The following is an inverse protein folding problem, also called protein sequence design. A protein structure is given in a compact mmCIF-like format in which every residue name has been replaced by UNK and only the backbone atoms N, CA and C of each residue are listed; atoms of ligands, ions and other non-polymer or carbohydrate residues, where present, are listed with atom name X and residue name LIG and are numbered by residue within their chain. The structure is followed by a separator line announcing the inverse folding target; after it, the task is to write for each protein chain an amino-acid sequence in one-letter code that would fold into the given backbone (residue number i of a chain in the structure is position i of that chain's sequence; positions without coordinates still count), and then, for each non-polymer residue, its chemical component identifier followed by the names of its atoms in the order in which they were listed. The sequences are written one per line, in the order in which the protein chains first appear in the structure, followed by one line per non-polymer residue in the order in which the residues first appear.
data_IF_585049993229
#
_entry.id   IF_585049993229
#
_cell.length_a   1.000
_cell.length_b   1.000
_cell.length_c   1.000
_cell.angle_alpha   90.00
_cell.angle_beta   90.00
_cell.angle_gamma   90.00
#
_symmetry.space_group_name_H-M   'P 1'
#
loop_
_entity.id
_entity.type
_entity.pdbx_description
1 polymer ?
#
# COMPACT_ATOMS: atom_id res chain seq x y z
N UNK A 1 -16.29 6.98 13.20
CA UNK A 1 -17.05 6.98 11.84
C UNK A 1 -18.24 7.22 12.13
N UNK A 2 -18.74 8.13 11.94
CA UNK A 2 -20.91 8.51 11.85
C UNK A 2 -21.21 7.39 10.72
N UNK A 3 -21.35 6.00 11.17
CA UNK A 3 -22.25 5.46 10.08
C UNK A 3 -23.29 6.14 9.52
N UNK A 4 -24.18 6.16 10.20
CA UNK A 4 -25.56 7.48 9.46
C UNK A 4 -24.99 8.21 8.92
N UNK A 5 -24.19 9.40 9.09
CA UNK A 5 -23.89 10.66 8.45
C UNK A 5 -22.92 10.48 7.29
N UNK A 6 -22.35 9.08 6.93
CA UNK A 6 -21.66 9.33 5.32
C UNK A 6 -20.63 9.99 5.97
N UNK A 7 -19.73 10.12 6.65
CA UNK A 7 -19.14 11.08 6.99
C UNK A 7 -17.10 9.67 7.12
N UNK A 8 -16.29 10.19 6.75
CA UNK A 8 -14.80 9.29 6.77
C UNK A 8 -13.87 10.33 7.33
N UNK A 9 -13.66 10.20 8.56
CA UNK A 9 -12.30 11.13 9.01
C UNK A 9 -11.33 10.80 9.03
N UNK A 10 -10.42 11.64 8.53
CA UNK A 10 -8.88 11.03 8.11
C UNK A 10 -8.50 12.26 9.25
N UNK A 11 -7.06 11.56 9.67
CA UNK A 11 -6.37 12.14 10.48
C UNK A 11 -5.60 13.92 9.43
N UNK A 12 -5.88 15.43 10.25
CA UNK A 12 -5.30 16.33 9.68
C UNK A 12 -4.04 16.23 9.27
N UNK A 13 -3.20 15.07 10.29
CA UNK A 13 -1.32 15.50 9.92
C UNK A 13 -1.47 15.00 8.53
N UNK A 14 -2.08 14.16 8.03
CA UNK A 14 -2.28 13.84 6.47
C UNK A 14 -2.41 15.21 5.27
N UNK A 15 -3.14 15.58 5.73
CA UNK A 15 -3.09 16.88 5.24
C UNK A 15 -2.15 16.88 3.94
N UNK A 16 -2.52 17.37 2.75
CA UNK A 16 -1.50 17.11 1.55
C UNK A 16 -1.54 18.43 1.07
N UNK A 17 -2.40 19.70 1.84
CA UNK A 17 -2.38 20.90 1.37
C UNK A 17 -1.10 21.66 2.16
N UNK A 18 -1.07 20.96 3.42
CA UNK A 18 -0.44 21.42 4.53
C UNK A 18 1.02 20.34 4.30
N UNK A 19 1.03 19.46 3.96
CA UNK A 19 2.20 18.56 3.39
C UNK A 19 1.87 17.66 2.25
N UNK A 20 2.41 18.47 1.26
CA UNK A 20 2.26 17.81 0.10
C UNK A 20 3.49 16.40 -0.09
N UNK A 21 4.15 16.49 0.61
CA UNK A 21 5.24 15.22 0.63
C UNK A 21 4.48 14.09 1.10
N UNK A 22 2.77 13.88 1.73
CA UNK A 22 2.17 12.66 2.59
C UNK A 22 0.95 12.35 1.67
N UNK A 23 0.95 13.00 0.11
CA UNK A 23 -0.01 12.83 -0.46
C UNK A 23 -0.09 11.44 -0.77
N UNK A 24 0.42 10.98 -1.26
CA UNK A 24 0.69 9.65 -1.24
C UNK A 24 -0.18 8.46 0.37
N UNK A 25 0.06 8.95 1.11
CA UNK A 25 -0.50 8.39 2.74
C UNK A 25 -1.64 8.54 2.34
N UNK A 26 -2.03 9.48 2.66
CA UNK A 26 -3.32 10.43 2.48
C UNK A 26 -4.42 9.85 1.28
N UNK A 27 -4.10 9.64 0.04
CA UNK A 27 -4.90 8.74 -1.10
C UNK A 27 -4.34 7.10 -0.48
N UNK A 28 -3.75 6.82 0.28
CA UNK A 28 -3.93 5.59 0.48
C UNK A 28 -5.00 5.13 1.66
N UNK A 29 -5.20 5.98 2.75
CA UNK A 29 -5.89 6.40 3.85
C UNK A 29 -7.30 6.32 3.62
N UNK A 30 -7.89 7.30 2.70
CA UNK A 30 -8.70 7.30 1.55
C UNK A 30 -9.30 5.92 1.10
N UNK A 31 -8.17 5.71 0.70
CA UNK A 31 -8.77 4.29 -0.68
C UNK A 31 -9.08 3.24 0.52
N UNK A 32 -8.62 3.37 1.63
CA UNK A 32 -8.08 1.98 2.54
C UNK A 32 -9.68 2.39 3.13
N UNK A 33 -9.95 3.37 3.77
CA UNK A 33 -11.50 3.70 4.26
C UNK A 33 -12.67 3.59 3.11
N UNK A 34 -12.57 3.87 1.75
CA UNK A 34 -13.54 3.33 1.17
C UNK A 34 -13.34 2.30 0.96
N UNK A 35 -12.44 1.41 0.92
CA UNK A 35 -12.46 -0.28 1.26
C UNK A 35 -13.19 -0.84 2.15
N UNK A 36 -13.26 -0.21 3.78
CA UNK A 36 -13.86 -0.14 4.77
C UNK A 36 -15.23 -0.27 4.58
N UNK A 37 -15.62 1.09 4.10
CA UNK A 37 -16.88 1.03 3.69
C UNK A 37 -17.49 0.11 2.60
N UNK A 38 -16.82 0.48 0.91
CA UNK A 38 -17.51 -0.42 0.05
C UNK A 38 -17.60 -2.04 0.70
N UNK A 39 -16.79 -2.26 1.03
CA UNK A 39 -16.89 -4.25 1.08
C UNK A 39 -17.67 -4.57 2.56
N UNK A 40 -17.57 -3.47 3.79
CA UNK A 40 -18.02 -4.17 5.28
C UNK A 40 -19.67 -3.27 5.99
N UNK A 41 -19.58 -2.10 5.12
CA UNK A 41 -21.13 -1.28 5.39
C UNK A 41 -22.03 -1.98 6.31
N UNK A 42 -22.24 -3.15 5.60
CA UNK A 42 -23.54 -3.95 6.53
C UNK A 42 -23.21 -4.31 8.15
N UNK A 43 -21.56 -4.49 8.11
CA UNK A 43 -21.13 -5.01 9.68
C UNK A 43 -21.01 -3.70 10.44
N UNK A 44 -20.88 -2.79 9.73
CA UNK A 44 -20.73 -1.26 10.58
C UNK A 44 -22.45 -0.93 10.68
N UNK A 45 -23.31 -0.75 10.42
CA UNK A 45 -25.17 -1.22 10.26
C UNK A 45 -25.17 -1.94 11.53
N UNK A 46 -24.77 -3.07 11.35
CA UNK A 46 -25.24 -4.18 12.43
C UNK A 46 -24.72 -3.62 13.73
N UNK A 47 -23.25 -3.85 13.64
CA UNK A 47 -23.08 -2.69 15.51
C UNK A 47 -23.25 -1.28 15.86
N UNK A 48 -23.28 -0.55 14.55
CA UNK A 48 -23.91 0.42 15.38
C UNK A 48 -25.63 0.52 15.69
N UNK A 49 -26.35 -0.60 15.19
CA UNK A 49 -27.75 -0.59 16.37
C UNK A 49 -27.44 -1.60 17.17
N UNK A 50 -26.61 -2.06 17.65
CA UNK A 50 -26.38 -2.76 18.82
C UNK A 50 -25.70 -1.87 19.62
N UNK A 51 -24.71 -0.92 19.22
CA UNK A 51 -24.58 0.37 20.47
C UNK A 51 -25.64 1.10 20.91
N UNK A 52 -26.44 1.17 19.89
CA UNK A 52 -27.61 2.11 20.08
C UNK A 52 -28.54 1.52 21.16
N UNK A 53 -28.15 0.33 21.72
CA UNK A 53 -29.17 -0.11 22.86
C UNK A 53 -28.06 -0.02 24.09
N UNK A 54 -26.89 0.47 24.01
CA UNK A 54 -26.01 1.17 25.66
C UNK A 54 -26.17 2.55 25.58
N UNK A 55 -25.90 3.12 26.73
CA UNK A 55 -26.22 4.32 27.21
C UNK A 55 -25.41 5.44 26.63
N UNK A 56 -25.95 6.19 26.53
CA UNK A 56 -25.63 7.44 25.49
C UNK A 56 -23.82 7.90 25.47
N UNK A 57 -23.64 7.89 26.45
CA UNK A 57 -22.02 8.07 27.02
C UNK A 57 -20.82 7.13 26.11
N UNK A 58 -21.39 5.91 25.38
CA UNK A 58 -20.42 5.37 24.30
C UNK A 58 -20.59 5.73 23.10
N UNK A 59 -21.26 7.19 22.62
CA UNK A 59 -20.32 7.95 21.32
C UNK A 59 -18.86 8.18 21.43
N UNK A 60 -18.09 7.25 21.85
CA UNK A 60 -17.01 7.32 21.22
C UNK A 60 -17.04 7.00 19.76
N UNK A 61 -16.22 7.66 18.73
CA UNK A 61 -16.48 8.11 17.36
C UNK A 61 -15.59 6.96 17.19
N UNK A 62 -16.18 5.62 16.89
CA UNK A 62 -15.63 4.08 16.21
C UNK A 62 -13.99 4.85 15.41
N UNK A 63 -13.24 4.78 16.16
CA UNK A 63 -11.94 4.69 16.04
C UNK A 63 -11.83 2.82 16.04
N UNK A 64 -11.89 2.53 14.23
CA UNK A 64 -11.79 1.33 14.27
C UNK A 64 -9.96 0.58 14.09
N UNK A 65 -9.63 0.72 15.11
CA UNK A 65 -8.34 0.66 15.26
C UNK A 65 -7.91 0.13 16.25
N UNK A 66 -8.22 -1.05 16.76
CA UNK A 66 -8.07 -1.69 18.47
C UNK A 66 -7.70 -3.05 18.03
N UNK A 67 -6.92 -3.92 16.77
CA UNK A 67 -6.61 -4.94 17.54
C UNK A 67 -5.45 -4.87 16.43
N UNK A 68 -4.22 -5.78 16.83
CA UNK A 68 -3.06 -5.74 16.60
C UNK A 68 -2.31 -6.83 15.94
N UNK A 69 -3.90 -7.43 15.94
CA UNK A 69 -3.94 -8.73 14.74
C UNK A 69 -4.17 -8.26 13.37
N UNK A 70 -3.87 -8.47 12.20
CA UNK A 70 -4.24 -8.54 11.20
C UNK A 70 -5.34 -9.34 10.48
N UNK A 71 -6.48 -8.37 10.88
CA UNK A 71 -8.05 -9.07 10.95
C UNK A 71 -8.15 -9.11 9.30
N UNK A 72 -8.89 -10.50 8.73
CA UNK A 72 -9.39 -10.26 7.13
C UNK A 72 -9.78 -8.87 6.89
N UNK A 73 -10.55 -8.41 7.75
CA UNK A 73 -10.78 -6.83 7.68
C UNK A 73 -10.06 -6.33 6.88
N UNK A 74 -8.61 -5.15 7.26
CA UNK A 74 -7.98 -4.88 7.45
C UNK A 74 -6.82 -5.49 5.85
N UNK A 75 -7.12 -6.10 5.99
CA UNK A 75 -6.14 -6.81 4.80
C UNK A 75 -6.67 -6.82 3.71
N UNK A 76 -8.14 -7.00 3.36
CA UNK A 76 -9.08 -7.12 2.41
C UNK A 76 -9.08 -5.24 2.05
N UNK A 77 -9.57 -4.20 2.67
CA UNK A 77 -9.25 -2.70 2.70
C UNK A 77 -8.05 -2.28 1.83
N UNK A 78 -7.01 -3.20 2.57
CA UNK A 78 -5.57 -2.56 1.49
C UNK A 78 -5.40 -3.21 0.39
N UNK A 79 -5.87 -4.44 0.13
CA UNK A 79 -5.85 -4.86 -1.16
C UNK A 79 -7.20 -4.34 -2.03
N UNK A 80 -7.88 -3.83 -1.38
CA UNK A 80 -8.69 -2.52 -2.05
C UNK A 80 -8.29 -0.95 -2.35
N UNK A 81 -7.46 -0.84 -1.46
CA UNK A 81 -7.00 0.45 -2.18
C UNK A 81 -5.68 0.29 -2.75
N UNK A 82 -4.88 -1.04 -2.48
CA UNK A 82 -3.93 -1.21 -3.67
C UNK A 82 -4.40 -1.07 -4.69
N UNK A 83 -5.88 -1.93 -4.94
CA UNK A 83 -6.49 -2.16 -6.47
C UNK A 83 -6.73 -0.62 -6.79
N UNK A 84 -7.20 -0.18 -6.51
CA UNK A 84 -8.01 1.22 -6.38
C UNK A 84 -6.67 2.35 -6.83
N UNK A 85 -5.85 2.37 -6.19
CA UNK A 85 -4.81 3.48 -6.64
C UNK A 85 -3.66 2.74 -7.61
N UNK A 86 -3.50 1.89 -8.06
CA UNK A 86 -2.78 0.91 -8.55
C UNK A 86 -3.54 -0.04 -9.70
N UNK A 87 -4.39 0.22 -11.00
CA UNK A 87 -5.11 -0.52 -11.42
C UNK A 87 -4.35 -1.48 -12.54
N UNK A 88 -4.14 -2.79 -12.49
CA UNK A 88 -4.02 -3.80 -13.15
C UNK A 88 -3.06 -2.79 -14.44
N UNK A 89 -3.98 -2.69 -15.44
CA UNK A 89 -3.95 -2.66 -16.70
C UNK A 89 -2.99 -1.33 -16.89
N UNK A 90 -3.43 -0.35 -15.67
CA UNK A 90 -2.42 0.67 -16.05
C UNK A 90 -1.35 0.39 -15.42
N UNK A 91 -1.19 -0.03 -14.31
CA UNK A 91 0.46 -0.87 -13.69
C UNK A 91 0.64 -1.33 -14.67
N UNK A 92 0.49 -2.36 -15.87
CA UNK A 92 1.33 -2.77 -16.82
C UNK A 92 1.17 -1.82 -17.91
N UNK A 93 0.63 -0.94 -18.42
CA UNK A 93 0.57 0.22 -19.56
C UNK A 93 2.01 0.61 -19.21
N UNK A 94 2.45 1.32 -17.74
CA UNK A 94 2.86 2.14 -17.04
C UNK A 94 4.30 0.99 -17.10
N UNK A 95 4.63 0.07 -16.36
CA UNK A 95 5.52 -1.13 -16.65
C UNK A 95 6.02 -0.88 -18.12
N UNK A 96 5.12 -1.23 -19.07
CA UNK A 96 5.76 -1.65 -20.57
C UNK A 96 6.41 -0.16 -21.04
N UNK A 97 5.47 1.23 -20.55
CA UNK A 97 6.26 2.30 -21.47
C UNK A 97 7.51 2.47 -20.82
N UNK A 98 7.89 2.50 -19.26
CA UNK A 98 8.94 2.49 -18.85
C UNK A 98 10.31 1.57 -19.18
N UNK A 99 10.10 0.13 -19.41
CA UNK A 99 10.68 -0.87 -19.88
C UNK A 99 11.06 -1.35 -20.98
N UNK A 100 10.21 -0.67 -22.11
CA UNK A 100 9.94 -1.28 -23.22
C UNK A 100 9.34 -2.91 -23.34
N UNK A 101 9.28 -3.40 -22.38
CA UNK A 101 9.05 -4.83 -22.42
C UNK A 101 8.36 -5.43 -21.20
N UNK A 102 7.39 -6.91 -21.42
CA UNK A 102 6.56 -6.99 -19.81
C UNK A 102 7.32 -8.01 -19.03
N UNK A 103 8.75 -8.13 -19.58
CA UNK A 103 9.58 -9.20 -18.65
C UNK A 103 9.48 -8.86 -17.14
N UNK A 104 9.71 -9.90 -15.97
CA UNK A 104 9.88 -9.50 -15.06
C UNK A 104 11.62 -9.08 -14.40
N UNK A 105 11.09 -8.23 -13.34
CA UNK A 105 12.90 -8.43 -13.22
C UNK A 105 12.93 -8.89 -11.53
N UNK A 106 14.08 -9.83 -12.08
CA UNK A 106 14.27 -10.71 -10.77
C UNK A 106 15.51 -10.29 -10.06
N UNK A 107 15.26 -10.03 -8.59
CA UNK A 107 16.50 -9.33 -7.53
C UNK A 107 18.10 -9.94 -7.94
N UNK A 108 18.11 -11.87 -8.07
CA UNK A 108 19.07 -11.91 -8.81
C UNK A 108 20.29 -11.27 -9.92
N UNK A 109 18.65 -10.56 -10.55
CA UNK A 109 19.85 -10.28 -12.17
C UNK A 109 20.04 -8.72 -11.70
N UNK A 110 20.37 -8.23 -10.91
CA UNK A 110 20.66 -6.72 -10.33
C UNK A 110 21.77 -7.12 -9.50
N UNK A 111 22.54 -8.18 -9.22
CA UNK A 111 23.67 -8.09 -8.10
C UNK A 111 24.92 -7.10 -8.80
N UNK A 112 25.28 -7.19 -10.07
CA UNK A 112 26.21 -5.99 -10.36
C UNK A 112 25.88 -4.73 -10.07
N UNK A 113 24.67 -4.13 -9.94
CA UNK A 113 24.02 -3.03 -9.81
C UNK A 113 23.82 -2.60 -8.21
N UNK A 114 23.86 -3.91 -7.56
CA UNK A 114 23.18 -4.10 -6.02
C UNK A 114 23.72 -3.14 -5.13
N UNK A 115 25.13 -2.99 -5.47
CA UNK A 115 25.76 -2.04 -4.18
C UNK A 115 25.72 -0.66 -4.63
N UNK A 116 25.76 -0.19 -5.98
CA UNK A 116 25.18 1.48 -6.34
C UNK A 116 23.87 1.59 -5.74
N UNK A 117 22.80 0.81 -5.73
CA UNK A 117 21.55 1.05 -5.30
C UNK A 117 21.33 1.08 -4.18
N UNK A 118 21.42 -0.16 -3.40
CA UNK A 118 22.01 0.48 -2.23
C UNK A 118 22.53 1.22 -1.25
N UNK A 119 24.08 1.93 -2.15
CA UNK A 119 24.48 3.27 -1.77
C UNK A 119 23.03 4.13 -1.74
N UNK A 120 22.59 4.58 -3.06
CA UNK A 120 21.74 5.88 -3.56
C UNK A 120 20.74 5.44 -2.41
N UNK A 121 20.07 4.12 -2.05
CA UNK A 121 18.87 4.63 -1.20
C UNK A 121 19.08 4.72 0.20
N UNK A 122 20.21 4.07 1.04
CA UNK A 122 20.71 4.83 1.89
C UNK A 122 21.17 6.25 2.16
N UNK A 123 21.53 6.79 1.25
CA UNK A 123 21.74 8.54 1.28
C UNK A 123 20.43 8.78 1.27
N UNK A 124 19.48 8.68 0.59
CA UNK A 124 17.83 8.82 0.12
C UNK A 124 17.41 9.10 1.59
N UNK A 125 17.30 8.13 2.47
CA UNK A 125 16.89 8.00 3.50
C UNK A 125 17.28 8.20 4.76
N UNK A 126 18.70 8.58 4.74
CA UNK A 126 19.48 8.48 6.06
C UNK A 126 19.59 7.38 6.47
N UNK A 127 19.15 6.30 6.06
CA UNK A 127 19.69 5.26 6.63
C UNK A 127 19.04 4.15 6.34
N UNK A 128 19.44 2.89 7.26
CA UNK A 128 18.87 1.05 6.54
C UNK A 128 17.49 1.65 7.33
N UNK A 129 16.61 0.35 6.67
CA UNK A 129 15.37 -0.47 6.91
C UNK A 129 15.54 -1.24 7.95
N UNK A 130 14.82 -1.09 8.93
CA UNK A 130 14.84 -2.11 10.05
C UNK A 130 13.36 -3.36 9.53
N UNK A 131 14.20 -4.22 8.35
CA UNK A 131 13.47 -5.44 8.23
C UNK A 131 14.02 -7.09 8.08
N UNK A 132 14.00 -7.51 7.99
CA UNK A 132 15.07 -9.29 7.74
C UNK A 132 15.31 -9.12 6.05
N UNK A 133 14.56 -8.22 5.58
CA UNK A 133 14.93 -8.19 4.20
C UNK A 133 14.96 -6.93 3.64
N UNK A 134 15.75 -5.99 4.45
CA UNK A 134 16.08 -4.37 4.44
C UNK A 134 16.22 -3.97 3.08
N UNK A 135 17.71 -4.91 2.82
CA UNK A 135 18.48 -4.31 1.53
C UNK A 135 18.00 -5.42 0.35
N UNK A 136 17.26 -6.47 -0.16
CA UNK A 136 16.24 -6.42 -0.86
C UNK A 136 15.24 -5.31 -1.11
N UNK A 137 14.13 -5.28 -0.24
CA UNK A 137 13.56 -4.27 0.02
C UNK A 137 13.80 -3.19 -0.80
N UNK A 138 14.88 -2.48 -0.23
CA UNK A 138 15.52 -0.89 -0.57
C UNK A 138 15.77 -0.97 -2.32
N UNK A 139 16.27 -2.33 -2.73
CA UNK A 139 16.81 -2.20 -3.76
C UNK A 139 15.50 -2.43 -5.06
N UNK A 140 13.90 -3.19 -4.66
CA UNK A 140 13.31 -3.24 -5.60
C UNK A 140 12.48 -2.06 -5.01
N UNK A 141 12.63 -1.31 -3.99
CA UNK A 141 11.67 -0.26 -4.17
C UNK A 141 12.10 1.07 -4.86
N UNK A 142 13.57 0.83 -5.13
CA UNK A 142 14.33 1.74 -5.74
C UNK A 142 13.84 1.61 -7.19
N UNK A 143 13.64 0.37 -7.86
CA UNK A 143 12.82 -0.34 -9.18
C UNK A 143 11.50 0.38 -9.19
N UNK A 144 10.68 -0.10 -7.84
CA UNK A 144 9.55 0.36 -8.49
C UNK A 144 9.08 2.20 -8.22
N UNK A 145 10.05 2.98 -7.92
CA UNK A 145 10.04 4.51 -7.75
C UNK A 145 9.69 5.17 -8.65
N UNK A 146 9.93 5.11 -10.04
CA UNK A 146 9.74 5.71 -11.03
C UNK A 146 8.09 5.61 -11.26
N UNK A 147 7.58 4.34 -11.25
CA UNK A 147 6.34 3.83 -10.95
C UNK A 147 5.18 4.81 -10.01
N UNK A 148 5.96 4.36 -9.01
CA UNK A 148 5.26 4.67 -7.58
C UNK A 148 5.20 6.10 -7.46
N UNK A 149 5.98 7.31 -8.29
CA UNK A 149 6.01 8.59 -8.53
C UNK A 149 4.66 8.98 -9.37
N UNK A 150 4.30 7.94 -10.29
CA UNK A 150 3.74 8.59 -11.65
C UNK A 150 2.08 7.87 -10.74
N UNK A 151 1.90 6.78 -9.81
CA UNK A 151 0.68 6.66 -8.87
C UNK A 151 0.49 7.72 -8.12
N UNK A 152 1.12 8.50 -7.68
CA UNK A 152 1.40 8.92 -5.94
C UNK A 152 1.66 8.26 -5.18
N UNK A 153 1.86 7.19 -4.88
CA UNK A 153 2.02 5.99 -3.72
C UNK A 153 3.33 5.94 -3.43
N UNK A 154 3.80 5.55 -2.02
CA UNK A 154 4.88 5.15 -1.63
C UNK A 154 5.63 3.81 -2.48
N UNK A 155 7.26 4.08 -3.11
CA UNK A 155 7.87 3.07 -3.25
C UNK A 155 7.38 1.73 -2.72
N UNK A 156 7.20 0.99 -1.64
CA UNK A 156 6.86 0.22 -0.89
C UNK A 156 5.16 -0.28 -1.50
N UNK A 157 4.74 -0.16 -1.31
CA UNK A 157 3.38 0.16 -1.83
C UNK A 157 3.44 -0.70 -3.77
N UNK A 158 4.13 0.53 -4.33
CA UNK A 158 4.23 -0.12 -5.75
C UNK A 158 5.06 -1.21 -5.60
N UNK A 159 5.93 -1.31 -4.61
CA UNK A 159 6.44 -2.69 -5.08
C UNK A 159 6.02 -3.71 -4.29
N UNK A 160 5.09 -4.00 -3.39
CA UNK A 160 4.11 -5.31 -3.33
C UNK A 160 3.27 -5.50 -4.58
N UNK A 161 2.87 -3.88 -5.13
CA UNK A 161 2.05 -4.85 -6.59
C UNK A 161 2.45 -5.03 -6.99
N UNK A 162 3.60 -4.47 -7.24
CA UNK A 162 4.38 -5.21 -9.26
C UNK A 162 4.87 -7.18 -8.37
N UNK A 163 5.36 -6.92 -7.69
CA UNK A 163 5.72 -8.21 -6.91
C UNK A 163 4.22 -9.30 -6.67
N UNK A 164 3.18 -8.88 -6.84
CA UNK A 164 1.72 -9.40 -6.63
C UNK A 164 1.25 -9.48 -8.25
N UNK A 165 1.82 -8.74 -9.12
CA UNK A 165 1.73 -8.82 -10.46
C UNK A 165 2.56 -9.81 -11.19
N UNK A 166 3.66 -10.43 -10.53
CA UNK A 166 5.08 -11.14 -11.32
C UNK A 166 5.76 -10.36 -12.30
N UNK A 167 5.58 -8.88 -11.88
CA UNK A 167 6.49 -8.11 -12.85
C UNK A 167 8.04 -8.30 -11.71
N UNK A 168 8.08 -7.93 -10.50
CA UNK A 168 9.36 -7.82 -9.79
C UNK A 168 8.63 -9.33 -9.24
N UNK A 169 10.48 -9.95 -9.03
CA UNK A 169 10.45 -11.21 -8.50
C UNK A 169 11.85 -11.40 -7.48
N UNK A 170 11.46 -11.74 -6.63
CA UNK A 170 12.87 -12.12 -5.50
C UNK A 170 13.68 -13.37 -5.95
N UNK A 171 13.51 -14.26 -6.56
CA UNK A 171 13.89 -15.56 -6.88
C UNK A 171 13.28 -15.77 -8.42
N UNK A 172 14.67 -16.14 -9.19
CA UNK A 172 14.00 -16.87 -10.20
C UNK A 172 12.85 -18.26 -10.19
N UNK A 173 11.98 -18.02 -10.99
CA UNK A 173 11.34 -19.67 -11.20
C UNK A 173 11.94 -20.73 -11.64
N UNK A 174 12.92 -21.50 -10.84
CA UNK A 174 13.22 -22.61 -11.46
C UNK A 174 11.82 -23.59 -11.59
N UNK A 175 12.31 -23.10 -13.07
CA UNK A 175 11.45 -24.26 -14.12
C UNK A 175 11.61 -25.95 -13.77
N UNK A 176 10.91 -26.42 -12.95
CA UNK A 176 11.28 -28.38 -12.23
C UNK A 176 11.06 -28.83 -13.83
N UNK A 177 11.29 -28.23 -14.77
CA UNK A 177 11.50 -29.47 -15.97
C UNK A 177 13.28 -28.68 -16.51
N UNK A 178 13.69 -29.07 -16.42
CA UNK A 178 15.42 -29.69 -17.38
C UNK A 178 15.28 -30.85 -17.13
#
# INVERSE_FOLDING_TARGET
MGVNERRLGVDASLDPEQHPAKLGRYGFTLAHEAGHWRLYRHLFQKRANQLSLLPEDAQRAEYVCRSTDRDPVEIQADKFAAALLMPREMVKTAWHKWRGQMEPICLPDLESKRRQILTAEVLRRGGLKQSENAAEDMVLEHLARPLAERFQVSAEAMRIRLENMGLLLRKKETTLFD
#
